data_IF_389684921179
#
_entry.id   IF_389684921179
#
_cell.length_a   1.000
_cell.length_b   1.000
_cell.length_c   1.000
_cell.angle_alpha   90.00
_cell.angle_beta   90.00
_cell.angle_gamma   90.00
#
_symmetry.space_group_name_H-M   'P 1'
#
loop_
_entity.id
_entity.type
_entity.pdbx_description
1 polymer ?
#
# COMPACT_ATOMS: atom_id res chain seq x y z
N UNK A 1 -10.15 3.81 6.76
CA UNK A 1 -9.22 5.34 7.96
C UNK A 1 -9.69 6.66 7.80
N UNK A 2 -10.92 6.85 6.52
CA UNK A 2 -11.28 8.08 6.38
C UNK A 2 -12.55 8.48 7.30
N UNK A 3 -13.06 7.21 7.99
CA UNK A 3 -14.34 8.02 8.43
C UNK A 3 -14.96 7.89 10.17
N UNK A 4 -14.04 8.24 10.45
CA UNK A 4 -13.58 9.29 11.67
C UNK A 4 -14.65 10.13 11.41
N UNK A 5 -15.70 10.73 11.98
CA UNK A 5 -16.25 12.36 12.05
C UNK A 5 -15.35 12.90 12.94
N UNK A 6 -14.02 12.49 13.12
CA UNK A 6 -13.40 13.84 14.15
C UNK A 6 -12.85 14.28 13.42
N UNK A 7 -12.28 15.44 14.15
CA UNK A 7 -11.80 16.95 13.36
C UNK A 7 -10.25 16.40 13.24
N UNK A 8 -9.59 17.11 12.61
CA UNK A 8 -8.20 16.47 12.17
C UNK A 8 -7.20 17.28 13.45
N UNK A 9 -6.16 16.36 13.79
CA UNK A 9 -5.39 16.61 15.07
C UNK A 9 -5.03 17.67 14.66
N UNK A 10 -4.80 18.85 15.50
CA UNK A 10 -3.89 20.51 15.65
C UNK A 10 -3.07 20.19 16.29
N UNK A 11 -2.79 19.12 17.57
CA UNK A 11 -1.48 19.05 18.05
C UNK A 11 -0.50 19.06 17.44
N UNK A 12 0.74 20.18 17.58
CA UNK A 12 1.56 19.79 16.64
C UNK A 12 2.50 18.41 17.05
N UNK A 13 3.06 18.20 18.48
CA UNK A 13 3.47 17.45 18.71
C UNK A 13 2.73 15.75 18.06
N UNK A 14 1.64 15.95 18.04
CA UNK A 14 0.83 14.42 17.60
C UNK A 14 1.19 14.91 16.18
N UNK A 15 0.77 15.59 15.27
CA UNK A 15 1.31 15.82 13.62
C UNK A 15 2.43 15.50 13.73
N UNK A 16 3.68 15.85 14.11
CA UNK A 16 4.86 15.32 13.84
C UNK A 16 5.25 14.16 14.20
N UNK A 17 4.48 12.91 15.41
CA UNK A 17 4.48 11.52 15.43
C UNK A 17 3.79 10.91 14.15
N UNK A 18 2.69 11.30 13.92
CA UNK A 18 2.01 11.22 12.64
C UNK A 18 3.14 11.12 11.71
N UNK A 19 3.57 12.03 11.55
CA UNK A 19 5.02 12.33 10.16
C UNK A 19 5.31 10.95 10.14
N UNK A 20 6.27 11.05 11.07
CA UNK A 20 7.43 10.57 11.84
C UNK A 20 7.13 8.56 11.49
N UNK A 21 6.09 8.12 11.84
CA UNK A 21 5.14 6.91 11.80
C UNK A 21 5.14 7.18 10.73
N UNK A 22 4.38 7.75 9.60
CA UNK A 22 4.21 7.51 8.26
C UNK A 22 5.66 7.57 7.54
N UNK A 23 6.47 8.20 7.86
CA UNK A 23 7.45 8.12 6.78
C UNK A 23 8.30 6.70 7.21
N UNK A 24 8.47 6.45 8.27
CA UNK A 24 9.13 5.04 9.08
C UNK A 24 8.22 4.17 8.44
N UNK A 25 7.15 3.86 8.30
CA UNK A 25 6.21 3.11 7.80
C UNK A 25 6.36 2.64 6.26
N UNK A 26 5.88 4.01 5.77
CA UNK A 26 5.81 3.67 4.00
C UNK A 26 7.34 3.69 3.35
N UNK A 27 8.57 4.06 4.14
CA UNK A 27 9.65 3.79 3.60
C UNK A 27 10.01 2.30 3.75
N UNK A 28 9.76 2.14 4.90
CA UNK A 28 10.15 0.24 5.43
C UNK A 28 9.58 -0.98 4.63
N UNK A 29 8.35 -0.30 4.28
CA UNK A 29 7.25 -1.17 3.65
C UNK A 29 7.85 -1.15 2.25
N UNK A 30 7.69 0.08 1.43
CA UNK A 30 8.16 0.14 0.10
C UNK A 30 9.60 -0.38 -0.30
N UNK A 31 10.66 -0.27 1.06
CA UNK A 31 11.83 -0.82 0.80
C UNK A 31 11.92 -2.52 0.49
N UNK A 32 11.13 -2.89 1.31
CA UNK A 32 10.54 -4.78 1.68
C UNK A 32 9.73 -5.10 0.29
N UNK A 33 9.34 -4.09 0.10
CA UNK A 33 8.29 -5.13 -1.32
C UNK A 33 8.28 -4.49 -2.11
N UNK A 34 8.92 -3.36 -2.44
CA UNK A 34 9.44 -2.59 -3.83
C UNK A 34 10.80 -3.08 -3.96
N UNK A 35 11.62 -2.86 -3.14
CA UNK A 35 12.94 -2.68 -3.01
C UNK A 35 13.18 -4.07 -3.04
N UNK A 36 13.07 -5.36 -2.35
CA UNK A 36 13.21 -7.10 -2.66
C UNK A 36 11.94 -8.07 -3.25
N UNK A 37 11.11 -7.44 -3.08
CA UNK A 37 10.17 -8.54 -3.53
C UNK A 37 9.65 -8.32 -4.69
N UNK A 38 8.87 -6.88 -5.36
CA UNK A 38 8.78 -6.55 -6.42
C UNK A 38 9.90 -6.32 -7.52
N UNK A 39 11.01 -6.23 -7.38
CA UNK A 39 12.29 -6.00 -7.73
C UNK A 39 13.08 -7.80 -8.10
N UNK A 40 12.65 -8.59 -7.07
CA UNK A 40 13.30 -9.68 -7.93
C UNK A 40 12.39 -10.41 -8.55
N UNK A 41 11.29 -10.77 -8.17
CA UNK A 41 9.99 -11.13 -9.00
C UNK A 41 10.31 -10.28 -10.49
N UNK A 42 10.01 -9.39 -10.54
CA UNK A 42 10.36 -8.33 -11.93
C UNK A 42 11.78 -9.46 -12.50
N UNK A 43 12.84 -8.95 -12.17
CA UNK A 43 14.33 -9.43 -12.52
C UNK A 43 13.80 -10.64 -13.11
N UNK A 44 13.07 -11.67 -12.10
CA UNK A 44 13.15 -13.15 -13.39
C UNK A 44 11.95 -13.26 -14.14
N UNK A 45 10.29 -12.51 -13.94
CA UNK A 45 9.72 -12.46 -14.61
C UNK A 45 9.37 -11.92 -15.42
N UNK A 46 9.58 -10.58 -15.39
CA UNK A 46 9.41 -9.44 -16.44
C UNK A 46 9.49 -9.12 -18.12
N UNK A 47 10.51 -10.49 -18.25
CA UNK A 47 10.85 -10.98 -19.74
C UNK A 47 9.74 -10.93 -20.52
N UNK A 48 8.29 -11.48 -20.16
CA UNK A 48 6.96 -11.77 -20.53
C UNK A 48 5.85 -10.66 -20.13
N UNK A 49 5.44 -10.57 -20.94
CA UNK A 49 3.83 -9.54 -20.55
C UNK A 49 3.00 -10.30 -19.90
N UNK A 50 2.90 -11.87 -19.15
CA UNK A 50 2.66 -12.62 -18.30
C UNK A 50 3.09 -12.43 -16.85
N UNK A 51 4.79 -12.20 -17.30
CA UNK A 51 5.68 -12.16 -16.04
C UNK A 51 5.60 -11.34 -15.15
N UNK A 52 5.41 -9.51 -16.33
CA UNK A 52 5.08 -8.38 -15.46
C UNK A 52 4.00 -8.13 -14.61
N UNK A 53 2.79 -8.69 -15.08
CA UNK A 53 1.74 -8.69 -14.10
C UNK A 53 1.91 -9.73 -13.20
N UNK A 54 2.53 -10.74 -13.28
CA UNK A 54 2.22 -11.62 -12.28
C UNK A 54 3.46 -11.15 -11.31
N UNK A 55 4.13 -10.55 -11.50
CA UNK A 55 5.06 -10.23 -10.88
C UNK A 55 4.73 -8.89 -9.99
N UNK A 56 3.87 -7.83 -10.50
CA UNK A 56 3.14 -7.06 -9.99
C UNK A 56 1.86 -7.49 -8.91
N UNK A 57 1.50 -8.43 -9.32
CA UNK A 57 0.38 -8.75 -8.26
C UNK A 57 0.64 -10.04 -7.72
N UNK A 58 1.55 -10.66 -7.25
CA UNK A 58 1.96 -12.09 -6.22
C UNK A 58 3.46 -10.46 -5.16
N UNK A 59 3.50 -9.56 -5.59
CA UNK A 59 4.53 -9.13 -4.83
C UNK A 59 3.01 -8.31 -4.15
N UNK A 60 2.30 -7.72 -5.05
CA UNK A 60 1.23 -6.79 -4.02
C UNK A 60 0.38 -7.90 -3.05
N UNK A 61 0.15 -9.00 -3.01
CA UNK A 61 -0.32 -9.74 -2.70
C UNK A 61 0.22 -10.31 -1.07
N UNK A 62 1.79 -10.91 -1.06
CA UNK A 62 2.66 -10.08 -0.23
C UNK A 62 2.64 -9.06 0.66
N UNK A 63 2.62 -7.85 0.31
CA UNK A 63 1.95 -6.72 0.94
C UNK A 63 0.82 -6.54 1.59
N UNK A 64 -0.25 -6.96 0.90
CA UNK A 64 -1.35 -7.16 1.32
C UNK A 64 -1.65 -8.18 2.66
N UNK A 65 -1.02 -9.53 2.62
CA UNK A 65 -0.90 -10.16 3.71
C UNK A 65 -0.24 -10.19 4.66
N UNK A 66 0.80 -9.27 4.68
CA UNK A 66 1.59 -8.76 5.62
C UNK A 66 0.69 -7.68 6.72
N UNK A 67 -0.28 -7.11 6.41
CA UNK A 67 -0.96 -6.59 7.23
C UNK A 67 -1.93 -7.73 8.43
N UNK A 68 -1.45 -9.14 8.00
CA UNK A 68 -2.30 -10.09 9.05
C UNK A 68 -1.66 -9.94 10.00
N UNK A 69 -0.44 -9.51 10.47
CA UNK A 69 0.74 -9.27 11.63
C UNK A 69 -0.02 -8.43 12.55
N UNK A 70 -0.79 -7.66 12.03
CA UNK A 70 -2.17 -6.77 12.62
C UNK A 70 -2.88 -7.10 13.73
N UNK A 71 -3.15 -8.44 13.37
CA UNK A 71 -3.84 -9.38 14.12
C UNK A 71 -3.02 -9.80 15.69
N UNK A 72 -1.97 -9.42 16.18
CA UNK A 72 -1.20 -9.31 17.01
C UNK A 72 -1.38 -7.97 18.11
N UNK A 73 -2.01 -6.99 17.30
CA UNK A 73 -2.30 -5.77 18.17
C UNK A 73 -4.06 -5.36 17.58
N UNK A 74 -4.98 -6.71 17.44
CA UNK A 74 -6.61 -6.61 17.35
C UNK A 74 -6.91 -7.93 18.27
N UNK A 75 -5.93 -8.62 18.30
CA UNK A 75 -6.54 -10.09 19.66
C UNK A 75 -7.50 -11.00 17.96
N UNK A 76 -7.91 -10.61 17.04
CA UNK A 76 -8.56 -11.26 16.37
C UNK A 76 -8.77 -10.69 14.27
N UNK A 77 -8.70 -11.48 13.61
CA UNK A 77 -9.34 -11.01 12.73
C UNK A 77 -10.74 -10.21 12.32
N UNK A 78 -10.61 -8.79 12.42
CA UNK A 78 -11.92 -8.25 12.34
C UNK A 78 -12.33 -8.09 10.73
N UNK A 79 -13.18 -7.41 10.30
CA UNK A 79 -14.02 -7.16 8.63
C UNK A 79 -13.06 -5.90 8.38
N UNK A 80 -12.65 -4.87 9.53
CA UNK A 80 -11.47 -4.18 9.00
C UNK A 80 -10.50 -4.45 8.47
N UNK A 81 -9.80 -5.58 9.54
CA UNK A 81 -8.67 -6.18 8.68
C UNK A 81 -8.41 -6.93 7.53
N UNK A 82 -9.85 -7.75 7.42
CA UNK A 82 -9.79 -8.25 6.44
C UNK A 82 -9.93 -7.50 5.00
N UNK A 83 -11.00 -5.99 5.39
CA UNK A 83 -10.77 -5.26 4.29
C UNK A 83 -9.45 -4.30 4.16
N UNK A 84 -8.59 -4.69 5.05
CA UNK A 84 -7.28 -3.50 4.97
C UNK A 84 -6.74 -4.54 3.63
N UNK A 85 -6.36 -6.12 4.37
CA UNK A 85 -5.89 -7.02 3.44
C UNK A 85 -6.04 -6.83 1.57
N UNK A 86 -7.55 -6.79 1.44
CA UNK A 86 -7.78 -6.30 0.27
C UNK A 86 -7.43 -5.08 -0.05
N UNK A 87 -7.71 -4.18 0.32
CA UNK A 87 -7.33 -3.00 -0.39
C UNK A 87 -5.92 -2.97 -0.34
N UNK A 88 -5.05 -3.22 0.60
CA UNK A 88 -3.72 -3.04 0.44
C UNK A 88 -2.87 -3.85 -0.91
N UNK A 89 -3.87 -5.05 -0.84
CA UNK A 89 -3.31 -5.88 -2.34
C UNK A 89 -3.46 -5.20 -3.39
N UNK A 90 -4.03 -4.23 -3.01
CA UNK A 90 -5.23 -3.61 -4.30
C UNK A 90 -4.27 -2.64 -4.65
N UNK A 91 -3.72 -1.71 -3.60
CA UNK A 91 -3.13 -0.71 -3.89
C UNK A 91 -1.67 -1.24 -3.98
N UNK A 92 -1.18 -1.84 -3.78
CA UNK A 92 0.20 -2.80 -3.68
C UNK A 92 0.23 -2.95 -5.14
N UNK A 93 -0.54 -3.43 -6.07
CA UNK A 93 -0.56 -3.69 -7.65
C UNK A 93 -0.04 -2.41 -8.03
N UNK A 94 -0.96 -1.17 -8.06
CA UNK A 94 -0.69 0.09 -8.59
C UNK A 94 0.75 0.55 -8.03
N UNK A 95 1.54 0.49 -6.75
CA UNK A 95 2.73 0.75 -6.26
C UNK A 95 3.71 -0.17 -7.36
N UNK A 96 3.15 -1.56 -7.17
CA UNK A 96 4.43 -2.48 -8.37
C UNK A 96 4.73 -2.11 -9.25
N UNK A 97 3.28 -2.11 -10.30
CA UNK A 97 3.37 -1.44 -11.22
C UNK A 97 4.13 -0.04 -11.75
N UNK A 98 4.04 0.98 -10.66
CA UNK A 98 4.72 2.46 -10.87
C UNK A 98 6.32 1.75 -10.51
N UNK A 99 6.38 0.74 -10.00
CA UNK A 99 7.93 0.99 -9.44
C UNK A 99 8.41 -0.09 -10.54
N UNK A 100 7.97 -1.18 -11.19
CA UNK A 100 7.96 -2.14 -12.02
C UNK A 100 8.86 -0.98 -13.61
N UNK A 101 7.91 -0.22 -13.94
CA UNK A 101 7.67 0.76 -15.10
C UNK A 101 8.82 1.17 -14.92
N UNK A 102 9.25 1.91 -13.75
CA UNK A 102 9.90 3.13 -13.63
C UNK A 102 11.31 2.83 -13.23
N UNK A 103 11.53 1.69 -11.90
CA UNK A 103 12.11 1.11 -11.21
C UNK A 103 12.75 2.38 -9.88
N UNK A 104 11.91 3.66 -9.60
CA UNK A 104 11.53 4.66 -9.32
C UNK A 104 11.07 3.91 -7.78
N UNK A 105 11.98 3.90 -6.63
CA UNK A 105 11.17 3.46 -4.90
C UNK A 105 10.92 5.23 -4.74
N UNK A 106 11.41 6.06 -4.71
CA UNK A 106 11.08 7.23 -4.16
C UNK A 106 10.01 7.54 -4.07
N UNK A 107 9.23 7.66 -5.29
CA UNK A 107 7.80 7.62 -5.54
C UNK A 107 6.69 6.99 -5.29
N UNK A 108 7.41 5.96 -4.83
CA UNK A 108 6.57 4.74 -3.86
C UNK A 108 6.49 5.48 -1.97
N UNK A 109 7.43 6.15 -2.06
CA UNK A 109 7.65 5.60 -0.88
C UNK A 109 6.77 7.36 -0.42
N UNK A 110 7.36 8.22 -1.41
CA UNK A 110 6.61 9.34 -0.85
C UNK A 110 4.99 9.75 -0.96
N UNK A 111 4.40 8.87 -2.07
CA UNK A 111 3.13 8.86 -2.32
C UNK A 111 2.84 7.54 -1.23
N UNK A 112 3.04 6.82 -0.35
CA UNK A 112 2.80 6.23 0.13
C UNK A 112 2.79 6.91 1.60
N UNK A 113 3.81 6.79 2.13
CA UNK A 113 4.00 8.40 3.30
C UNK A 113 3.40 9.19 3.24
N UNK A 114 2.72 9.96 2.43
CA UNK A 114 1.64 11.30 2.27
C UNK A 114 0.21 10.34 2.65
N UNK A 115 -0.14 8.89 1.81
CA UNK A 115 -1.44 8.34 2.32
C UNK A 115 -2.11 8.00 3.94
N UNK A 116 -0.38 7.39 4.62
CA UNK A 116 -0.45 7.12 5.72
C UNK A 116 -0.53 8.33 6.76
N UNK A 117 0.36 9.21 6.10
CA UNK A 117 0.30 10.76 7.22
C UNK A 117 -0.68 11.80 6.72
N UNK A 118 -1.94 11.28 5.88
CA UNK A 118 -3.36 11.93 5.65
C UNK A 118 -4.24 11.08 6.23
N UNK A 119 -4.14 9.51 6.61
CA UNK A 119 -4.72 9.00 7.29
C UNK A 119 -4.53 9.08 9.01
N UNK A 120 -3.55 9.17 9.43
CA UNK A 120 -3.22 9.35 10.50
C UNK A 120 -3.60 10.56 11.02
N UNK A 121 -3.58 11.81 10.43
CA UNK A 121 -4.56 12.93 10.67
C UNK A 121 -5.63 12.77 11.13
N UNK A 122 -6.37 12.05 10.61
CA UNK A 122 -7.82 11.89 11.58
C UNK A 122 -7.67 10.86 12.19
N UNK A 123 -6.69 10.26 12.69
CA UNK A 123 -6.96 9.10 14.01
C UNK A 123 -6.31 10.08 15.24
N UNK A 124 -7.52 9.74 16.50
CA UNK A 124 -7.34 10.34 17.97
C UNK A 124 -6.65 9.05 18.50
N UNK A 125 -5.25 9.10 18.81
CA UNK A 125 -4.80 8.35 20.07
C UNK A 125 -3.38 8.62 21.01
N UNK A 126 -3.24 7.92 21.88
CA UNK A 126 -1.98 8.41 22.68
C UNK A 126 -1.05 8.06 21.64
N UNK A 127 -1.28 6.98 20.97
CA UNK A 127 -0.03 5.97 20.29
C UNK A 127 -0.46 5.56 18.85
N UNK A 128 0.50 5.51 18.10
CA UNK A 128 -0.21 4.81 16.51
C UNK A 128 -0.58 3.53 16.65
N UNK A 129 -0.20 2.67 17.77
CA UNK A 129 -0.70 1.00 17.98
C UNK A 129 -2.37 1.41 18.30
N UNK A 130 -2.34 1.87 19.14
CA UNK A 130 -3.75 2.44 20.08
C UNK A 130 -4.58 2.78 19.05
N UNK A 131 -4.27 4.01 18.33
CA UNK A 131 -4.99 4.60 16.79
C UNK A 131 -5.17 3.26 16.06
N UNK A 132 -3.99 2.46 15.91
CA UNK A 132 -4.66 1.36 14.85
C UNK A 132 -5.81 0.04 15.01
N UNK A 133 -5.24 -0.01 16.75
CA UNK A 133 -6.68 -0.97 17.06
C UNK A 133 -7.47 -0.26 17.54
N UNK A 134 -7.76 0.64 17.52
CA UNK A 134 -9.41 1.46 17.31
C UNK A 134 -9.99 1.49 16.32
N UNK A 135 -9.01 1.30 15.12
CA UNK A 135 -9.88 1.36 13.18
C UNK A 135 -9.16 0.63 13.41
N UNK A 136 -8.56 -0.77 13.67
CA UNK A 136 -8.75 -2.02 13.31
C UNK A 136 -10.26 -2.85 13.97
N UNK A 137 -10.92 -2.96 14.99
CA UNK A 137 -11.62 -2.80 15.97
C UNK A 137 -12.76 -2.36 16.13
N UNK A 138 -13.10 -1.24 15.01
CA UNK A 138 -14.31 -0.67 14.47
C UNK A 138 -15.14 -1.39 13.97
N UNK A 139 -16.78 -1.19 13.97
CA UNK A 139 -17.50 -1.84 13.62
C UNK A 139 -17.32 -1.02 11.98
N UNK A 140 -17.28 -2.38 10.66
CA UNK A 140 -17.49 -1.82 9.44
C UNK A 140 -18.94 -0.88 9.39
N UNK A 141 -18.72 0.71 8.75
CA UNK A 141 -19.73 1.09 8.29
C UNK A 141 -19.74 1.47 6.95
N UNK A 142 -21.03 1.93 6.68
CA UNK A 142 -21.28 1.94 4.82
C UNK A 142 -20.65 2.61 4.16
N UNK A 143 -19.71 3.90 4.48
CA UNK A 143 -19.03 4.65 4.71
C UNK A 143 -17.59 3.86 3.87
N UNK A 144 -17.68 3.76 5.02
CA UNK A 144 -15.66 3.09 5.00
C UNK A 144 -15.61 1.83 4.18
N UNK A 145 -16.56 1.17 4.06
CA UNK A 145 -17.11 0.05 2.78
C UNK A 145 -16.81 0.33 1.19
N UNK A 146 -17.54 2.30 0.96
CA UNK A 146 -17.35 2.40 -0.29
C UNK A 146 -16.19 2.77 -0.33
N UNK A 147 -15.39 3.90 0.86
CA UNK A 147 -14.17 4.06 0.31
C UNK A 147 -13.24 2.95 0.14
N UNK A 148 -13.59 1.71 0.96
CA UNK A 148 -12.13 0.87 0.47
C UNK A 148 -12.85 0.02 -0.87
N UNK A 149 -13.40 0.60 -1.36
CA UNK A 149 -13.97 0.11 -2.93
C UNK A 149 -13.60 0.75 -3.81
N UNK A 150 -13.41 2.21 -3.49
CA UNK A 150 -12.76 2.96 -4.36
C UNK A 150 -11.04 2.71 -4.43
N UNK A 151 -10.74 2.90 -3.04
CA UNK A 151 -9.40 2.65 -2.94
C UNK A 151 -8.97 0.96 -3.64
N UNK A 152 -10.02 0.00 -3.75
CA UNK A 152 -9.58 -1.15 -4.95
C UNK A 152 -9.57 -0.93 -5.48
N UNK A 153 -10.52 0.08 -6.62
CA UNK A 153 -10.59 0.39 -8.21
C UNK A 153 -9.30 1.34 -8.19
N UNK A 154 -8.85 2.44 -7.55
CA UNK A 154 -7.54 2.93 -7.64
C UNK A 154 -6.82 2.22 -7.89
N UNK A 155 -6.44 1.37 -7.30
CA UNK A 155 -5.20 0.25 -7.14
C UNK A 155 -5.38 -0.10 -8.27
N UNK A 156 -6.29 -1.03 -8.59
CA UNK A 156 -6.08 -1.91 -9.78
C UNK A 156 -5.93 -1.11 -11.37
N UNK A 157 -6.91 0.45 -11.37
CA UNK A 157 -6.96 1.44 -12.35
C UNK A 157 -5.32 1.73 -12.60
N UNK A 158 -4.78 2.25 -11.50
CA UNK A 158 -3.23 2.07 -11.21
C UNK A 158 -2.17 1.13 -12.45
N UNK A 159 -2.82 0.16 -11.60
CA UNK A 159 -1.62 -1.06 -12.37
C UNK A 159 -1.98 -1.74 -14.10
N UNK A 160 -3.60 -1.61 -13.96
CA UNK A 160 -4.36 -1.60 -15.71
C UNK A 160 -3.47 -0.59 -16.38
N UNK A 161 -3.37 0.67 -16.17
CA UNK A 161 -3.47 1.88 -16.88
C UNK A 161 -1.68 2.09 -16.68
N UNK A 162 -0.99 1.74 -15.90
CA UNK A 162 0.71 2.26 -15.98
C UNK A 162 1.48 0.55 -16.65
N UNK A 163 0.69 -0.67 -16.67
CA UNK A 163 0.83 -1.74 -17.28
C UNK A 163 -0.10 -1.96 -18.70
N UNK A 164 -0.10 -1.28 -18.68
CA UNK A 164 -0.95 -1.01 -20.17
C UNK A 164 0.12 -1.71 -21.62
N UNK A 165 -0.67 -2.46 -22.69
CA UNK A 165 -0.51 -3.05 -23.62
C UNK A 165 1.16 -2.04 -24.35
N UNK A 166 0.34 -0.67 -24.87
CA UNK A 166 1.75 -0.07 -25.41
C UNK A 166 2.73 0.44 -24.36
N UNK A 167 2.76 -0.21 -23.12
CA UNK A 167 4.03 -0.09 -22.39
C UNK A 167 4.60 -0.98 -22.03
N UNK A 168 4.08 -1.93 -22.37
CA UNK A 168 5.30 -3.86 -21.75
C UNK A 168 5.98 -4.00 -22.45
N UNK A 169 6.36 -3.65 -23.66
CA UNK A 169 7.76 -3.58 -24.52
C UNK A 169 8.66 -2.59 -24.49
N UNK A 170 8.72 -1.69 -23.44
CA UNK A 170 9.37 -1.11 -22.84
C UNK A 170 9.73 -1.32 -21.40
N UNK A 171 8.62 -1.79 -20.82
CA UNK A 171 8.90 -1.92 -19.73
C UNK A 171 10.12 -3.52 -19.66
N UNK A 172 9.50 -4.51 -20.49
CA UNK A 172 10.37 -5.61 -20.34
C UNK A 172 12.18 -5.60 -21.02
N UNK A 173 12.34 -4.28 -21.34
CA UNK A 173 13.57 -4.10 -22.00
C UNK A 173 14.41 -3.52 -20.49
N UNK A 174 13.60 -2.70 -19.85
CA UNK A 174 13.86 -2.42 -18.55
C UNK A 174 14.13 -3.16 -18.01
N UNK A 175 14.08 -4.52 -17.88
CA UNK A 175 14.31 -5.73 -17.03
C UNK A 175 15.20 -7.29 -17.69
N UNK A 176 15.44 -6.54 -18.87
CA UNK A 176 15.90 -8.00 -19.45
C UNK A 176 17.67 -6.96 -19.37
N UNK A 177 18.50 -7.36 -18.37
CA UNK A 177 19.52 -7.46 -17.77
C UNK A 177 20.47 -7.87 -18.97
N UNK A 178 21.42 -7.13 -19.84
CA UNK A 178 22.24 -7.63 -20.77
C UNK A 178 23.23 -8.35 -19.71
N UNK A 179 23.65 -9.85 -19.86
CA UNK A 179 24.33 -10.83 -19.34
C UNK A 179 25.54 -10.35 -19.97
#
# INVERSE_FOLDING_TARGET
>A
VFVSHQSPVTNISLILIAFLSAVTAGAGEELLNRGVYANIMASKWAKTTKGVLLAAFVSALFFGLGHLANIYVVGKLTSQLTWQIIYATALGCGFAAAYIRTKNLWGCIVVHTLFDFLSLLFVTGESTQESLKTVLSAPMSTEALILNIITCLVGFGMMFFLLRPSKLEEIKKLWITEE
#
